data_IF_745096121354
#
_entry.id   IF_745096121354
#
_cell.length_a   1.000
_cell.length_b   1.000
_cell.length_c   1.000
_cell.angle_alpha   90.00
_cell.angle_beta   90.00
_cell.angle_gamma   90.00
#
_symmetry.space_group_name_H-M   'P 1'
#
loop_
_entity.id
_entity.type
_entity.pdbx_description
1 polymer ?
#
# COMPACT_ATOMS: atom_id res chain seq x y z
N UNK A 1 -12.21 -7.63 -16.38
CA UNK A 1 -13.15 -6.63 -16.67
C UNK A 1 -13.82 -5.96 -15.02
N UNK A 2 -15.28 -7.00 -14.74
CA UNK A 2 -15.63 -6.89 -13.14
C UNK A 2 -14.92 -6.23 -11.98
N UNK A 3 -13.99 -6.82 -11.71
CA UNK A 3 -12.73 -6.44 -10.68
C UNK A 3 -12.10 -5.21 -11.27
N UNK A 4 -11.44 -4.46 -12.16
CA UNK A 4 -11.00 -3.53 -12.41
C UNK A 4 -12.36 -2.40 -12.28
N UNK A 5 -13.90 -2.89 -12.50
CA UNK A 5 -14.66 -1.87 -12.34
C UNK A 5 -15.11 -1.85 -10.90
N UNK A 6 -14.59 -2.81 -10.47
CA UNK A 6 -15.10 -2.88 -8.75
C UNK A 6 -14.35 -1.72 -8.42
N UNK A 7 -12.71 -2.20 -8.64
CA UNK A 7 -12.06 -1.41 -7.75
C UNK A 7 -12.07 0.27 -8.32
N UNK A 8 -12.32 0.83 -9.25
CA UNK A 8 -12.41 1.93 -10.14
C UNK A 8 -13.65 2.53 -8.99
N UNK A 9 -14.89 1.69 -8.62
CA UNK A 9 -15.98 2.60 -7.74
C UNK A 9 -15.67 2.70 -6.86
N UNK A 10 -14.70 1.85 -5.73
CA UNK A 10 -14.27 2.26 -4.60
C UNK A 10 -13.16 3.72 -4.85
N UNK A 11 -12.13 3.61 -5.76
CA UNK A 11 -11.47 4.78 -6.20
C UNK A 11 -12.22 6.16 -6.15
N UNK A 12 -13.32 6.02 -6.67
CA UNK A 12 -14.52 7.04 -7.07
C UNK A 12 -14.55 7.33 -5.68
N UNK A 13 -15.26 6.73 -4.91
CA UNK A 13 -16.06 7.11 -3.87
C UNK A 13 -15.11 7.23 -2.74
N UNK A 14 -13.84 7.23 -2.41
CA UNK A 14 -12.81 7.42 -1.88
C UNK A 14 -12.38 9.11 -2.25
N UNK A 15 -12.16 8.85 -3.51
CA UNK A 15 -11.68 10.15 -3.96
C UNK A 15 -12.89 11.35 -3.46
N UNK A 16 -14.32 10.88 -3.34
CA UNK A 16 -15.58 11.88 -3.32
C UNK A 16 -15.08 11.89 -1.62
N UNK A 17 -15.16 10.89 -0.62
CA UNK A 17 -14.81 11.48 0.82
C UNK A 17 -13.65 12.27 0.94
N UNK A 18 -12.62 12.18 0.29
CA UNK A 18 -11.30 13.25 0.44
C UNK A 18 -11.72 14.58 0.49
N UNK A 19 -12.30 14.42 -1.44
CA UNK A 19 -12.77 15.67 -1.88
C UNK A 19 -13.40 16.54 -0.26
N UNK A 20 -14.52 16.38 0.04
CA UNK A 20 -15.95 16.51 1.06
C UNK A 20 -14.97 17.10 2.21
N UNK A 21 -14.27 16.09 2.61
CA UNK A 21 -13.50 15.78 3.67
C UNK A 21 -12.32 16.93 3.90
N UNK A 22 -11.69 17.16 3.00
CA UNK A 22 -9.80 17.59 2.87
C UNK A 22 -10.22 18.65 1.74
N UNK A 23 -11.12 19.75 1.37
CA UNK A 23 -11.23 20.24 0.44
C UNK A 23 -10.04 21.00 0.22
N UNK A 24 -9.37 21.81 1.47
CA UNK A 24 -8.18 23.15 1.27
C UNK A 24 -6.85 22.05 0.75
N UNK A 25 -7.01 20.52 0.72
CA UNK A 25 -5.90 20.20 0.29
C UNK A 25 -5.66 20.57 -1.35
N UNK A 26 -4.36 20.55 -1.66
CA UNK A 26 -4.32 20.31 -3.36
C UNK A 26 -4.98 19.19 -4.13
N UNK A 27 -5.05 19.22 -5.35
CA UNK A 27 -6.19 18.76 -6.53
C UNK A 27 -4.92 17.23 -6.23
N UNK A 28 -3.69 17.12 -6.24
CA UNK A 28 -2.81 15.51 -6.11
C UNK A 28 -3.28 15.26 -4.91
N UNK A 29 -2.71 15.84 -3.85
CA UNK A 29 -3.11 15.24 -2.34
C UNK A 29 -4.67 14.51 -2.62
N UNK A 30 -5.34 15.00 -2.77
CA UNK A 30 -6.85 14.86 -2.65
C UNK A 30 -6.86 13.30 -3.34
N UNK A 31 -6.58 13.35 -5.06
CA UNK A 31 -6.71 12.40 -5.96
C UNK A 31 -6.10 11.29 -4.99
N UNK A 32 -4.73 11.50 -4.48
CA UNK A 32 -4.05 10.32 -4.50
C UNK A 32 -4.08 9.85 -3.16
N UNK A 33 -4.73 10.84 -1.78
CA UNK A 33 -5.00 10.00 -0.68
C UNK A 33 -6.60 9.65 -1.28
N UNK A 34 -7.53 10.04 -1.94
CA UNK A 34 -9.16 9.35 -2.04
C UNK A 34 -8.46 7.58 -2.91
N UNK A 35 -7.99 7.59 -3.64
CA UNK A 35 -7.42 6.43 -4.42
C UNK A 35 -7.26 5.75 -3.71
N UNK A 36 -5.72 5.77 -2.79
CA UNK A 36 -5.60 4.95 -1.63
C UNK A 36 -6.52 4.86 -0.36
N UNK A 37 -7.79 6.07 -0.32
CA UNK A 37 -8.70 5.45 0.68
C UNK A 37 -9.68 4.38 0.06
N UNK A 38 -9.65 4.03 -1.19
CA UNK A 38 -10.80 3.61 -1.92
C UNK A 38 -10.26 2.44 -1.75
N UNK A 39 -8.85 2.02 -2.57
CA UNK A 39 -8.01 0.48 -2.16
C UNK A 39 -8.24 0.52 -0.87
N UNK A 40 -8.11 1.26 0.36
CA UNK A 40 -8.56 0.84 1.94
C UNK A 40 -9.75 -0.01 2.10
N UNK A 41 -10.51 0.93 1.81
CA UNK A 41 -11.95 -0.19 1.82
C UNK A 41 -11.85 -1.04 0.27
N UNK A 42 -11.44 -0.95 -0.47
CA UNK A 42 -11.79 -2.27 -1.04
C UNK A 42 -11.17 -3.57 -0.43
N UNK A 43 -9.83 -3.18 0.42
CA UNK A 43 -9.19 -4.28 0.84
C UNK A 43 -10.00 -4.67 2.35
N UNK A 44 -10.53 -3.89 3.24
CA UNK A 44 -11.37 -3.86 4.40
C UNK A 44 -12.50 -4.39 4.18
N UNK A 45 -13.54 -3.64 3.32
CA UNK A 45 -15.17 -3.88 4.13
C UNK A 45 -15.77 -4.94 3.72
N UNK A 46 -14.87 -6.12 2.47
CA UNK A 46 -15.13 -7.03 1.96
C UNK A 46 -14.97 -8.42 2.95
N UNK A 47 -13.90 -7.98 3.70
CA UNK A 47 -13.61 -8.92 5.28
C UNK A 47 -14.23 -8.85 5.98
N UNK A 48 -14.69 -7.82 6.29
CA UNK A 48 -15.63 -7.09 7.51
C UNK A 48 -16.65 -7.69 7.14
N UNK A 49 -17.26 -7.29 5.96
CA UNK A 49 -18.92 -8.23 5.60
C UNK A 49 -18.45 -9.79 5.13
N UNK A 50 -17.50 -10.26 5.53
CA UNK A 50 -17.70 -12.12 5.44
C UNK A 50 -17.86 -12.29 6.68
N UNK A 51 -17.45 -11.65 7.78
CA UNK A 51 -18.05 -12.12 9.08
C UNK A 51 -19.50 -12.72 8.98
N UNK A 52 -20.31 -12.27 8.51
CA UNK A 52 -21.60 -12.36 8.52
C UNK A 52 -21.68 -13.02 6.96
N UNK A 53 -21.24 -13.10 5.78
CA UNK A 53 -21.78 -13.62 4.39
C UNK A 53 -20.48 -14.40 3.73
N UNK A 54 -19.56 -14.47 4.61
CA UNK A 54 -18.66 -15.60 4.03
C UNK A 54 -17.49 -14.65 3.24
N UNK A 55 -16.20 -14.69 2.56
CA UNK A 55 -15.75 -14.01 1.84
C UNK A 55 -16.07 -14.41 0.07
N UNK A 56 -17.33 -14.19 -0.02
CA UNK A 56 -18.09 -14.48 -1.48
C UNK A 56 -18.91 -13.18 -1.92
N UNK A 57 -19.18 -13.28 -3.28
CA UNK A 57 -20.10 -12.44 -3.73
C UNK A 57 -20.74 -10.98 -3.07
N UNK A 58 -21.54 -11.94 -2.46
CA UNK A 58 -22.32 -11.25 -1.17
C UNK A 58 -21.97 -10.32 -0.49
N UNK A 59 -20.79 -10.80 0.45
CA UNK A 59 -19.69 -10.06 1.30
C UNK A 59 -19.14 -8.70 -0.11
N UNK A 60 -19.02 -8.87 -1.01
CA UNK A 60 -18.85 -7.64 -2.19
C UNK A 60 -19.70 -6.81 -2.33
N UNK A 61 -20.90 -7.42 -2.36
CA UNK A 61 -21.73 -6.50 -2.82
C UNK A 61 -22.14 -5.42 -1.54
N UNK A 62 -22.31 -6.21 -0.25
CA UNK A 62 -22.40 -5.53 0.97
C UNK A 62 -21.45 -4.64 1.16
N UNK A 63 -20.16 -4.80 0.73
CA UNK A 63 -19.36 -3.93 1.21
C UNK A 63 -19.44 -2.88 0.20
N UNK A 64 -19.46 -2.97 -0.89
CA UNK A 64 -20.34 -1.20 -1.82
C UNK A 64 -21.17 -0.86 -1.07
N UNK A 65 -22.40 -1.03 -0.92
CA UNK A 65 -22.98 -0.87 0.32
C UNK A 65 -22.73 0.32 1.32
N UNK A 66 -22.17 -0.43 2.07
CA UNK A 66 -20.79 -0.04 3.32
C UNK A 66 -20.53 0.73 3.20
N UNK A 67 -19.60 1.45 1.64
CA UNK A 67 -19.00 2.00 1.63
C UNK A 67 -19.69 3.11 0.93
N UNK A 68 -20.95 3.32 0.50
CA UNK A 68 -21.92 4.28 -0.01
C UNK A 68 -22.44 4.80 1.38
N UNK A 69 -22.81 4.07 2.50
CA UNK A 69 -23.10 4.66 3.68
C UNK A 69 -22.00 5.56 4.20
N UNK A 70 -20.76 4.69 4.34
CA UNK A 70 -19.20 6.15 4.73
C UNK A 70 -19.49 7.13 3.77
N UNK A 71 -19.57 6.92 2.48
CA UNK A 71 -19.75 8.41 2.03
C UNK A 71 -20.85 8.82 1.88
N UNK A 72 -22.26 8.50 1.58
CA UNK A 72 -22.92 9.55 2.82
C UNK A 72 -22.82 10.55 3.99
N UNK A 73 -22.08 8.82 5.02
CA UNK A 73 -22.06 10.22 6.26
C UNK A 73 -20.67 11.36 6.32
N UNK A 74 -19.84 10.70 5.12
CA UNK A 74 -18.37 11.67 4.67
C UNK A 74 -18.97 12.98 4.21
N UNK A 75 -20.24 12.76 3.30
CA UNK A 75 -20.95 13.98 2.58
C UNK A 75 -21.50 14.95 3.73
N UNK A 76 -22.66 14.27 4.52
CA UNK A 76 -23.36 14.97 5.76
C UNK A 76 -21.99 15.78 6.69
N UNK A 77 -20.54 15.01 6.68
CA UNK A 77 -19.45 15.80 7.73
C UNK A 77 -18.95 16.69 6.91
N UNK A 78 -19.12 16.90 5.52
CA UNK A 78 -18.67 17.90 4.88
C UNK A 78 -17.92 19.14 4.85
N UNK A 79 -17.10 19.83 4.82
CA UNK A 79 -16.20 20.74 5.36
C UNK A 79 -16.92 21.87 3.61
N UNK A 80 -17.91 22.36 4.06
CA UNK A 80 -18.18 23.60 3.24
C UNK A 80 -17.13 24.96 3.15
N UNK A 81 -16.11 24.44 2.47
CA UNK A 81 -14.89 25.28 2.05
C UNK A 81 -14.78 24.99 0.22
N UNK A 82 -14.66 26.13 -0.15
CA UNK A 82 -13.98 25.86 -1.64
C UNK A 82 -12.80 24.93 -1.73
N UNK A 83 -12.85 24.30 -2.90
CA UNK A 83 -11.98 23.54 -3.27
C UNK A 83 -10.74 24.41 -3.79
N UNK A 84 -9.27 23.82 -2.78
CA UNK A 84 -8.01 24.31 -3.59
C UNK A 84 -8.09 24.25 -5.23
N UNK A 85 -7.93 24.95 -5.76
CA UNK A 85 -7.01 25.12 -7.43
C UNK A 85 -5.83 24.45 -7.45
N UNK A 86 -5.43 23.81 -8.41
CA UNK A 86 -4.12 23.48 -8.55
C UNK A 86 -3.59 24.89 -9.01
N UNK A 87 -2.21 24.67 -8.46
CA UNK A 87 -1.23 25.87 -8.11
C UNK A 87 -0.22 25.49 -9.06
N UNK A 88 0.66 26.60 -9.60
CA UNK A 88 2.11 26.09 -10.21
C UNK A 88 2.80 25.22 -9.31
N UNK A 89 2.93 25.35 -8.36
CA UNK A 89 3.67 24.08 -7.51
C UNK A 89 2.90 23.00 -7.74
N UNK A 90 1.83 22.19 -7.78
CA UNK A 90 1.27 21.46 -7.88
C UNK A 90 1.83 20.99 -9.54
N UNK A 91 1.63 21.64 -10.32
CA UNK A 91 2.09 21.07 -11.60
C UNK A 91 3.06 21.10 -11.91
N UNK A 92 4.31 21.46 -10.97
CA UNK A 92 5.90 20.94 -11.22
C UNK A 92 5.64 19.44 -10.16
N UNK A 93 4.95 19.64 -8.84
CA UNK A 93 5.20 18.37 -8.95
C UNK A 93 4.23 17.02 -9.44
N UNK A 94 3.43 17.27 -10.06
CA UNK A 94 2.91 16.23 -10.97
C UNK A 94 3.59 15.66 -11.99
N UNK A 95 4.65 16.81 -12.57
CA UNK A 95 5.70 16.69 -13.73
C UNK A 95 6.41 15.94 -12.72
N UNK A 96 6.95 16.10 -12.09
CA UNK A 96 8.01 15.15 -11.15
C UNK A 96 7.29 13.50 -10.86
N UNK A 97 6.40 13.64 -11.05
CA UNK A 97 5.87 12.35 -10.69
C UNK A 97 5.25 11.73 -11.51
N UNK A 98 5.26 12.58 -12.62
CA UNK A 98 5.40 11.40 -14.48
C UNK A 98 5.96 11.18 -14.65
N UNK A 99 7.69 12.34 -14.44
CA UNK A 99 8.85 11.33 -14.84
C UNK A 99 9.76 10.36 -14.07
N UNK A 100 9.13 10.33 -13.15
CA UNK A 100 9.76 9.30 -11.94
C UNK A 100 8.88 8.40 -11.98
N UNK A 101 7.37 8.76 -11.49
CA UNK A 101 6.56 7.92 -11.20
C UNK A 101 6.02 6.68 -11.75
N UNK A 102 6.10 7.29 -13.63
CA UNK A 102 4.97 6.37 -14.32
C UNK A 102 6.35 5.45 -14.78
N UNK A 103 7.45 6.08 -15.17
CA UNK A 103 8.51 5.00 -15.80
C UNK A 103 8.46 4.03 -14.34
N UNK A 104 8.95 4.65 -13.02
CA UNK A 104 9.11 3.64 -11.64
C UNK A 104 7.54 2.62 -11.93
N UNK A 105 6.61 2.58 -12.12
CA UNK A 105 5.50 1.88 -12.05
C UNK A 105 5.62 1.41 -13.78
N UNK A 106 5.64 1.26 -14.66
CA UNK A 106 5.85 0.67 -16.13
C UNK A 106 6.88 -0.74 -15.60
N UNK A 107 8.51 0.02 -14.98
CA UNK A 107 9.01 -0.86 -14.35
C UNK A 107 8.78 -2.17 -13.85
N UNK A 108 7.93 -1.37 -12.66
CA UNK A 108 7.65 -2.63 -11.58
C UNK A 108 5.96 -3.79 -11.95
N UNK A 109 5.52 -2.92 -13.33
CA UNK A 109 4.31 -4.11 -13.77
C UNK A 109 4.99 -4.88 -14.22
N UNK A 110 6.51 -4.39 -15.06
CA UNK A 110 7.05 -5.05 -16.37
C UNK A 110 7.74 -6.47 -15.33
N UNK A 111 8.61 -6.02 -14.20
CA UNK A 111 9.14 -6.78 -13.46
C UNK A 111 8.36 -7.95 -12.25
N UNK A 112 7.39 -7.64 -12.15
CA UNK A 112 6.12 -8.54 -11.47
C UNK A 112 5.62 -9.29 -12.38
N UNK A 113 5.32 -9.15 -13.48
CA UNK A 113 4.80 -9.85 -14.65
C UNK A 113 6.15 -10.84 -14.90
N UNK A 114 7.02 -10.35 -15.11
CA UNK A 114 8.31 -11.28 -15.39
C UNK A 114 9.16 -12.39 -14.50
N UNK A 115 9.31 -11.48 -13.33
CA UNK A 115 10.32 -11.65 -12.40
C UNK A 115 9.31 -12.02 -11.12
N UNK A 116 7.64 -11.77 -10.89
CA UNK A 116 7.31 -12.52 -9.48
C UNK A 116 6.28 -13.71 -10.39
N UNK A 117 5.96 -13.57 -10.90
CA UNK A 117 4.68 -14.42 -11.34
C UNK A 117 4.42 -14.69 -12.80
N UNK A 118 5.28 -15.44 -13.32
CA UNK A 118 5.03 -15.95 -15.20
C UNK A 118 4.51 -16.67 -15.47
N UNK A 119 3.26 -16.70 -16.64
CA UNK A 119 2.70 -17.78 -17.28
C UNK A 119 3.71 -18.56 -17.96
N UNK A 120 4.04 -19.77 -17.77
CA UNK A 120 5.02 -20.26 -18.82
C UNK A 120 4.12 -21.33 -20.05
N UNK A 121 4.72 -21.68 -20.77
CA UNK A 121 4.10 -22.31 -22.48
C UNK A 121 2.61 -23.15 -22.06
N UNK A 122 2.86 -24.22 -20.91
CA UNK A 122 2.25 -25.45 -20.71
C UNK A 122 1.35 -24.96 -19.76
N UNK A 123 1.11 -23.62 -19.43
CA UNK A 123 0.02 -23.36 -18.53
C UNK A 123 0.45 -22.84 -16.75
N UNK A 124 1.52 -23.69 -16.41
CA UNK A 124 2.18 -23.59 -15.21
C UNK A 124 2.10 -22.36 -14.95
N UNK A 125 2.64 -21.23 -13.49
CA UNK A 125 2.92 -20.38 -13.49
C UNK A 125 4.50 -20.84 -12.56
N UNK A 126 5.38 -19.46 -12.91
CA UNK A 126 6.40 -20.05 -13.11
C UNK A 126 7.02 -18.29 -11.93
N UNK A 127 7.56 -18.80 -10.43
CA UNK A 127 7.87 -18.09 -9.70
C UNK A 127 9.63 -17.48 -9.48
N UNK A 128 9.74 -16.54 -9.29
CA UNK A 128 11.12 -15.85 -9.64
C UNK A 128 12.16 -16.20 -8.02
N UNK A 129 13.31 -15.83 -8.57
CA UNK A 129 14.17 -16.62 -7.60
C UNK A 129 14.17 -15.57 -5.99
N UNK A 130 13.54 -14.24 -6.06
CA UNK A 130 13.71 -13.49 -5.24
C UNK A 130 12.57 -13.66 -4.33
N UNK A 131 11.42 -14.21 -5.13
CA UNK A 131 9.90 -14.88 -4.73
C UNK A 131 9.23 -15.65 -4.07
N UNK A 132 10.19 -16.64 -5.27
CA UNK A 132 9.53 -18.23 -4.60
C UNK A 132 9.16 -18.65 -2.90
N UNK A 133 10.03 -17.58 -1.75
CA UNK A 133 9.79 -18.23 -0.62
C UNK A 133 7.96 -17.78 -0.44
N UNK A 134 7.91 -16.39 0.06
CA UNK A 134 6.99 -16.00 0.21
C UNK A 134 5.51 -15.98 -0.62
N UNK A 135 5.98 -16.20 -1.99
CA UNK A 135 4.85 -15.95 -2.72
C UNK A 135 3.80 -17.43 -2.97
N UNK A 136 4.39 -18.33 -2.79
CA UNK A 136 3.87 -19.38 -2.57
C UNK A 136 2.52 -19.61 -1.38
N UNK A 137 2.90 -19.27 -0.32
CA UNK A 137 1.99 -19.04 0.75
C UNK A 137 1.36 -17.37 0.68
N UNK A 138 1.23 -16.32 0.02
CA UNK A 138 0.72 -15.47 -0.62
C UNK A 138 -0.51 -16.53 -1.44
N UNK A 139 -0.34 -17.13 -2.62
CA UNK A 139 -0.88 -17.99 -3.71
C UNK A 139 -2.00 -18.41 -2.88
N UNK A 140 -1.61 -19.32 -1.58
CA UNK A 140 -2.17 -20.36 -1.08
C UNK A 140 -3.19 -18.69 -0.57
N UNK A 141 -2.86 -17.95 -0.12
CA UNK A 141 -4.26 -16.78 0.83
C UNK A 141 -5.26 -16.91 -0.27
N UNK A 142 -4.99 -16.10 -1.25
CA UNK A 142 -5.15 -15.40 -2.66
C UNK A 142 -6.45 -16.57 -3.25
N UNK A 143 -5.97 -17.94 -3.48
CA UNK A 143 -6.59 -18.48 -3.42
C UNK A 143 -7.94 -19.16 -2.64
N UNK A 144 -7.55 -19.90 -1.67
CA UNK A 144 -8.24 -20.07 -0.06
C UNK A 144 -9.09 -19.16 0.35
N UNK A 145 -9.18 -18.13 0.22
CA UNK A 145 -9.96 -16.73 0.97
C UNK A 145 -11.16 -17.03 0.03
N UNK A 146 -10.73 -17.25 -1.20
CA UNK A 146 -12.24 -17.13 -2.16
C UNK A 146 -13.24 -18.16 -1.67
N UNK A 147 -14.55 -17.89 -1.33
CA UNK A 147 -15.65 -18.20 -0.68
C UNK A 147 -15.74 -19.14 0.68
N UNK A 148 -14.25 -18.73 1.34
CA UNK A 148 -14.08 -19.04 3.05
C UNK A 148 -14.72 -18.61 3.58
N UNK A 149 -15.33 -19.32 4.58
CA UNK A 149 -16.00 -19.19 5.96
C UNK A 149 -15.22 -18.11 6.67
N UNK A 150 -16.17 -17.41 7.39
CA UNK A 150 -14.52 -16.01 8.44
C UNK A 150 -15.13 -16.58 9.48
N UNK A 151 -14.20 -15.86 10.75
CA UNK A 151 -13.03 -15.86 10.81
C UNK A 151 -12.00 -16.50 9.53
N UNK A 152 -11.27 -15.97 8.73
CA UNK A 152 -9.95 -17.17 7.69
C UNK A 152 -9.70 -18.01 8.40
N UNK A 153 -9.71 -19.19 7.92
CA UNK A 153 -8.52 -20.26 8.51
C UNK A 153 -6.93 -20.29 7.32
N UNK A 154 -6.04 -21.03 8.31
CA UNK A 154 -4.31 -20.64 7.93
C UNK A 154 -4.56 -21.94 6.51
N UNK A 155 -4.42 -21.81 5.32
CA UNK A 155 -4.62 -22.62 4.37
C UNK A 155 -3.58 -23.27 4.29
N UNK A 156 -2.38 -23.38 4.80
CA UNK A 156 -1.25 -24.19 4.92
C UNK A 156 -1.09 -25.35 6.52
N UNK A 157 -2.07 -24.56 7.26
CA UNK A 157 -2.36 -25.96 8.49
C UNK A 157 -3.74 -25.91 8.91
N UNK A 158 -4.19 -27.02 8.67
CA UNK A 158 -5.68 -27.32 9.30
C UNK A 158 -5.79 -27.22 10.56
N UNK A 159 -7.13 -26.82 10.86
CA UNK A 159 -7.67 -26.88 12.32
C UNK A 159 -6.98 -25.57 13.24
N UNK A 160 -6.29 -24.48 12.44
CA UNK A 160 -5.68 -23.23 12.75
C UNK A 160 -5.98 -21.72 12.18
N UNK A 161 -6.46 -20.82 13.11
CA UNK A 161 -6.61 -19.69 12.16
C UNK A 161 -5.64 -18.78 11.74
N UNK A 162 -6.07 -18.50 10.61
CA UNK A 162 -4.75 -17.20 9.75
C UNK A 162 -4.42 -15.96 10.96
N UNK A 163 -2.92 -16.21 11.19
CA UNK A 163 -2.56 -15.06 12.37
C UNK A 163 -1.77 -14.20 11.36
N UNK A 164 -1.62 -14.19 9.87
CA UNK A 164 -1.17 -13.42 9.19
C UNK A 164 -1.68 -11.91 8.65
N UNK A 165 -1.00 -11.06 8.32
CA UNK A 165 -1.93 -9.63 7.44
C UNK A 165 -2.31 -10.09 6.31
N UNK A 166 -4.00 -10.34 5.77
CA UNK A 166 -3.93 -10.66 5.22
C UNK A 166 -4.78 -9.81 3.67
N UNK A 167 -5.27 -8.94 4.64
CA UNK A 167 -5.85 -8.04 3.37
C UNK A 167 -5.27 -7.55 1.88
N UNK A 168 -3.61 -7.32 1.83
CA UNK A 168 -3.69 -7.34 0.95
C UNK A 168 -3.45 -8.20 -0.49
N UNK A 169 -3.74 -9.65 0.25
CA UNK A 169 -4.35 -11.11 -0.59
C UNK A 169 -5.53 -10.91 -0.43
N UNK A 170 -6.20 -10.39 0.26
CA UNK A 170 -7.51 -10.31 -0.03
C UNK A 170 -8.21 -9.43 -1.13
N UNK A 171 -7.86 -8.40 -1.46
CA UNK A 171 -7.36 -7.34 -2.57
C UNK A 171 -7.69 -8.63 -4.00
N UNK A 172 -5.87 -8.85 -3.49
CA UNK A 172 -6.19 -10.19 -5.09
C UNK A 172 -7.31 -11.13 -5.46
N UNK A 173 -7.50 -11.75 -4.30
CA UNK A 173 -8.66 -12.55 -4.05
C UNK A 173 -10.03 -11.88 -4.58
N UNK A 174 -10.31 -10.39 -4.40
CA UNK A 174 -11.42 -10.55 -4.76
C UNK A 174 -11.22 -10.01 -6.66
N UNK A 175 -9.56 -9.44 -7.43
CA UNK A 175 -9.41 -10.01 -8.66
C UNK A 175 -9.57 -11.67 -9.14
N UNK A 176 -9.34 -12.35 -8.66
CA UNK A 176 -9.01 -13.48 -8.65
C UNK A 176 -10.96 -14.44 -8.84
N UNK A 177 -11.26 -13.48 -8.11
CA UNK A 177 -12.92 -14.59 -7.61
C UNK A 177 -14.00 -13.64 -8.57
N UNK A 178 -13.51 -12.60 -9.05
CA UNK A 178 -14.00 -11.53 -10.29
C UNK A 178 -13.82 -11.94 -12.01
N UNK A 179 -12.93 -13.47 -11.90
CA UNK A 179 -12.62 -14.18 -12.96
C UNK A 179 -11.54 -13.59 -13.70
N UNK A 180 -10.34 -12.75 -12.90
CA UNK A 180 -9.09 -12.60 -13.36
C UNK A 180 -8.31 -13.29 -13.60
N UNK A 181 -7.04 -13.97 -14.36
CA UNK A 181 -6.12 -15.21 -14.46
C UNK A 181 -5.70 -14.73 -13.04
N UNK A 182 -4.93 -15.92 -12.24
CA UNK A 182 -4.15 -15.42 -10.86
C UNK A 182 -2.85 -15.08 -10.88
N UNK A 183 -2.51 -15.31 -11.91
CA UNK A 183 -0.95 -14.10 -12.37
C UNK A 183 -1.42 -13.14 -12.14
N UNK A 184 -2.46 -12.87 -12.99
CA UNK A 184 -3.32 -10.80 -13.08
C UNK A 184 -3.42 -10.26 -12.05
N UNK A 185 -4.46 -11.61 -10.85
CA UNK A 185 -4.75 -10.97 -10.14
C UNK A 185 -3.79 -10.75 -8.89
N UNK A 186 -2.72 -10.99 -8.76
CA UNK A 186 -1.42 -10.50 -8.15
C UNK A 186 -0.74 -9.21 -8.83
N UNK A 187 -0.64 -9.29 -10.21
CA UNK A 187 0.09 -8.07 -10.87
C UNK A 187 -0.48 -6.65 -10.91
N UNK A 188 -1.84 -6.88 -11.44
CA UNK A 188 -3.07 -5.14 -11.37
C UNK A 188 -3.01 -4.62 -10.26
N UNK A 189 -3.27 -5.33 -9.09
CA UNK A 189 -3.29 -4.92 -7.62
C UNK A 189 -2.15 -4.75 -6.45
N UNK A 190 -1.09 -5.23 -7.09
CA UNK A 190 -0.20 -5.21 -7.01
C UNK A 190 0.70 -3.64 -7.70
N UNK A 191 0.56 -3.29 -9.00
CA UNK A 191 1.64 -2.61 -9.86
C UNK A 191 0.26 -1.10 -9.50
N UNK A 192 -1.03 -1.29 -8.89
CA UNK A 192 -1.53 -0.21 -8.31
C UNK A 192 -0.88 0.32 -6.83
N UNK A 193 -0.95 -0.88 -5.76
CA UNK A 193 -0.19 0.06 -5.22
C UNK A 193 1.16 0.11 -5.22
N UNK A 194 2.02 0.05 -6.09
CA UNK A 194 3.29 0.45 -6.49
C UNK A 194 3.15 2.02 -6.78
N UNK A 195 2.30 2.32 -7.57
CA UNK A 195 2.00 3.19 -8.43
C UNK A 195 1.60 4.18 -6.96
N UNK A 196 0.85 4.23 -6.06
CA UNK A 196 0.35 4.76 -5.13
C UNK A 196 1.40 4.69 -3.80
N UNK A 197 2.12 3.99 -3.61
CA UNK A 197 3.41 4.26 -2.65
C UNK A 197 4.38 5.09 -3.92
N UNK A 198 4.63 5.28 -4.77
CA UNK A 198 5.19 6.45 -5.50
C UNK A 198 4.89 7.52 -5.81
N UNK A 199 4.12 7.48 -5.76
CA UNK A 199 3.15 9.03 -5.89
C UNK A 199 2.82 9.50 -4.26
N UNK A 200 2.78 8.61 -3.35
CA UNK A 200 2.57 8.95 -2.17
C UNK A 200 4.04 9.53 -1.40
N UNK A 201 5.06 8.88 -1.53
CA UNK A 201 6.81 8.92 -1.88
C UNK A 201 6.70 10.50 -1.74
N UNK A 202 6.61 10.63 -2.98
CA UNK A 202 7.44 11.99 -3.65
C UNK A 202 6.05 13.08 -3.28
N UNK A 203 5.27 13.05 -2.88
CA UNK A 203 4.24 13.91 -1.79
C UNK A 203 4.39 14.08 -0.99
N UNK A 204 4.76 12.88 -0.12
CA UNK A 204 4.94 13.04 1.57
C UNK A 204 6.90 13.56 1.90
N UNK A 205 7.41 13.54 0.24
CA UNK A 205 8.90 14.29 0.72
C UNK A 205 8.61 15.83 0.17
N UNK A 206 7.45 16.45 -0.73
CA UNK A 206 6.93 17.21 -0.79
C UNK A 206 6.47 18.32 0.62
N UNK A 207 5.75 17.69 0.97
CA UNK A 207 5.70 18.11 2.62
C UNK A 207 6.61 18.36 3.34
N UNK A 208 7.41 17.61 3.22
CA UNK A 208 8.70 17.79 4.24
C UNK A 208 9.72 18.55 3.79
N UNK A 209 10.26 18.42 2.40
CA UNK A 209 10.78 19.51 1.74
C UNK A 209 10.80 21.19 1.44
N UNK A 210 8.91 21.22 2.15
CA UNK A 210 9.24 22.56 1.66
C UNK A 210 8.64 22.96 -0.10
N UNK A 211 8.55 21.66 -0.90
CA UNK A 211 8.22 22.31 -2.32
C UNK A 211 9.30 22.19 -3.14
N UNK A 212 10.69 21.71 -3.07
CA UNK A 212 11.57 21.84 -3.57
C UNK A 212 11.82 20.39 -4.37
N UNK A 213 11.14 20.75 -5.45
CA UNK A 213 11.11 19.75 -6.84
C UNK A 213 11.80 18.98 -6.76
N UNK A 214 13.45 19.60 -7.00
CA UNK A 214 14.49 18.72 -7.31
C UNK A 214 14.88 18.12 -6.26
N UNK A 215 14.69 18.11 -5.29
CA UNK A 215 15.07 17.66 -4.28
C UNK A 215 14.07 15.81 -4.14
N UNK A 216 12.97 16.05 -3.98
CA UNK A 216 11.79 15.42 -4.12
C UNK A 216 12.05 14.39 -4.93
N UNK A 217 12.73 14.77 -6.50
CA UNK A 217 13.19 14.35 -7.19
C UNK A 217 14.28 13.05 -6.89
N UNK A 218 15.45 13.64 -6.67
CA UNK A 218 16.67 13.07 -6.20
C UNK A 218 16.13 11.80 -4.60
N UNK A 219 14.94 12.20 -3.81
CA UNK A 219 14.82 11.86 -2.65
C UNK A 219 14.09 10.62 -3.68
N UNK A 220 13.69 10.29 -4.06
CA UNK A 220 12.87 9.58 -5.05
C UNK A 220 13.93 8.19 -5.88
N UNK A 221 14.43 9.09 -6.50
CA UNK A 221 15.69 8.40 -7.56
C UNK A 221 16.68 7.29 -6.13
N UNK A 222 17.06 8.47 -5.49
CA UNK A 222 17.91 7.13 -4.10
C UNK A 222 17.47 6.52 -3.27
N UNK A 223 16.11 6.45 -3.18
CA UNK A 223 15.28 5.57 -2.42
C UNK A 223 15.05 4.57 -3.23
N UNK A 224 14.41 4.61 -4.42
CA UNK A 224 13.92 3.43 -5.14
C UNK A 224 14.82 3.04 -6.34
N UNK A 225 15.98 3.66 -6.37
CA UNK A 225 16.69 3.01 -7.38
C UNK A 225 17.99 2.79 -6.46
N UNK A 226 18.02 2.71 -5.46
CA UNK A 226 19.16 2.59 -4.25
C UNK A 226 19.31 0.63 -4.72
N UNK A 227 20.87 0.79 -4.30
CA UNK A 227 21.37 -0.48 -4.21
C UNK A 227 22.71 -0.97 -4.11
N UNK A 228 23.49 -1.95 -3.92
CA UNK A 228 24.85 -1.93 -3.89
C UNK A 228 25.48 -1.95 -5.12
N UNK A 229 26.79 -1.90 -5.19
CA UNK A 229 27.62 -1.47 -6.22
C UNK A 229 27.82 -3.50 -7.02
N UNK A 230 26.91 -4.02 -6.75
CA UNK A 230 26.83 -5.35 -7.47
C UNK A 230 26.50 -5.56 -8.85
N UNK A 231 25.77 -4.22 -9.52
CA UNK A 231 25.93 -3.87 -10.92
C UNK A 231 27.22 -3.82 -11.72
N UNK A 232 28.20 -3.48 -11.12
CA UNK A 232 29.47 -3.55 -11.96
C UNK A 232 29.75 -4.98 -12.48
N UNK A 233 29.14 -5.80 -11.77
CA UNK A 233 29.78 -7.07 -12.04
C UNK A 233 29.13 -8.01 -13.72
N UNK A 234 27.83 -6.88 -13.66
CA UNK A 234 26.91 -6.53 -15.04
C UNK A 234 28.40 -6.30 -16.11
N UNK A 235 28.98 -5.37 -15.92
CA UNK A 235 30.01 -4.90 -17.16
C UNK A 235 31.28 -5.63 -17.01
N UNK A 236 31.57 -6.78 -15.81
CA UNK A 236 32.99 -7.68 -16.13
C UNK A 236 32.09 -8.64 -16.94
N UNK A 237 30.59 -9.33 -16.72
CA UNK A 237 30.10 -10.42 -17.46
C UNK A 237 29.64 -10.10 -19.21
N UNK A 238 29.74 -8.50 -19.20
CA UNK A 238 29.93 -8.26 -20.76
C UNK A 238 31.19 -7.95 -21.03
N UNK A 239 32.34 -8.06 -20.43
CA UNK A 239 34.19 -7.59 -21.40
C UNK A 239 34.24 -9.97 -21.13
N UNK A 240 33.39 -10.25 -20.25
CA UNK A 240 34.34 -11.35 -20.14
C UNK A 240 33.43 -12.48 -20.98
N UNK A 241 32.16 -12.58 -20.71
CA UNK A 241 31.30 -13.36 -21.34
C UNK A 241 30.53 -13.47 -22.65
N UNK A 242 31.01 -12.23 -23.52
CA UNK A 242 29.65 -11.85 -24.42
C UNK A 242 28.60 -10.75 -23.69
N UNK A 243 28.40 -9.86 -24.48
CA UNK A 243 26.84 -9.38 -24.37
C UNK A 243 25.64 -10.07 -24.32
N UNK A 244 25.44 -11.51 -24.94
CA UNK A 244 24.76 -12.33 -24.90
C UNK A 244 24.13 -12.50 -23.05
N UNK A 245 25.66 -12.35 -22.10
CA UNK A 245 24.94 -12.47 -21.00
C UNK A 245 24.09 -11.79 -20.23
N UNK A 246 23.95 -10.00 -20.60
CA UNK A 246 23.00 -8.88 -20.23
C UNK A 246 22.48 -9.42 -20.77
N UNK A 247 21.72 -9.94 -22.46
CA UNK A 247 20.12 -9.81 -22.72
C UNK A 247 19.34 -11.24 -21.67
N UNK A 248 20.20 -11.53 -20.98
CA UNK A 248 19.63 -12.54 -19.97
C UNK A 248 19.11 -12.10 -19.04
N UNK A 249 19.69 -11.02 -18.31
CA UNK A 249 18.66 -9.92 -17.66
C UNK A 249 17.88 -9.77 -17.67
N UNK A 250 17.51 -9.69 -18.93
CA UNK A 250 16.17 -9.23 -19.67
C UNK A 250 15.27 -10.17 -19.78
N UNK A 251 15.39 -11.56 -20.05
CA UNK A 251 15.27 -12.78 -20.72
C UNK A 251 14.77 -13.71 -19.78
N UNK A 252 16.24 -13.81 -18.74
CA UNK A 252 16.59 -15.14 -18.07
C UNK A 252 15.63 -14.79 -16.98
N UNK A 253 14.91 -15.42 -16.31
CA UNK A 253 14.07 -15.90 -15.68
C UNK A 253 14.63 -15.68 -14.01
N UNK A 254 16.26 -16.13 -13.84
CA UNK A 254 15.97 -16.40 -12.43
C UNK A 254 17.30 -15.21 -12.18
N UNK A 255 17.98 -14.67 -13.32
CA UNK A 255 19.66 -14.47 -12.92
C UNK A 255 19.89 -12.78 -12.07
N UNK A 256 19.57 -12.73 -11.01
CA UNK A 256 19.93 -11.30 -10.24
C UNK A 256 21.67 -11.52 -10.44
N UNK A 257 22.04 -10.82 -11.43
CA UNK A 257 23.79 -10.57 -11.60
C UNK A 257 24.07 -10.03 -10.46
N UNK A 258 23.10 -9.25 -9.67
CA UNK A 258 24.05 -8.43 -8.53
C UNK A 258 23.59 -9.20 -7.56
N UNK A 259 23.30 -10.69 -6.94
CA UNK A 259 23.38 -11.11 -5.85
C UNK A 259 24.06 -12.31 -6.19
N UNK A 260 25.49 -12.23 -5.34
CA UNK A 260 26.30 -13.16 -5.74
C UNK A 260 26.94 -13.53 -4.15
N UNK A 261 26.25 -14.55 -3.55
CA UNK A 261 26.21 -14.76 -2.12
C UNK A 261 27.90 -15.37 -1.59
N UNK A 262 28.52 -16.21 -3.01
CA UNK A 262 29.64 -16.50 -2.82
C UNK A 262 30.87 -15.51 -2.61
N UNK A 263 30.70 -15.01 -3.10
CA UNK A 263 31.68 -13.25 -3.46
C UNK A 263 30.91 -12.02 -2.19
N UNK A 264 30.03 -12.49 -1.34
CA UNK A 264 29.43 -11.80 0.06
C UNK A 264 28.81 -10.36 -0.74
N UNK A 265 28.04 -10.55 -1.81
CA UNK A 265 27.60 -9.70 -2.78
C UNK A 265 26.47 -9.78 -2.69
N UNK A 266 25.83 -8.76 -1.41
CA UNK A 266 24.43 -8.79 -1.65
C UNK A 266 23.73 -7.40 -2.28
N UNK A 267 22.75 -7.65 -3.17
CA UNK A 267 22.07 -6.54 -3.90
C UNK A 267 20.68 -6.20 -3.24
N UNK A 268 20.52 -5.44 -2.76
CA UNK A 268 19.39 -5.41 -2.01
C UNK A 268 18.43 -3.86 -2.39
N UNK A 269 17.61 -4.18 -3.31
CA UNK A 269 16.83 -3.07 -3.95
C UNK A 269 15.12 -2.95 -3.15
N UNK A 270 14.67 -2.10 -2.87
CA UNK A 270 13.48 -1.49 -2.25
C UNK A 270 12.41 -2.22 -3.35
N UNK A 271 12.95 -2.16 -4.68
CA UNK A 271 11.56 -2.26 -5.51
C UNK A 271 11.71 -4.26 -6.05
N UNK A 272 12.83 -4.42 -5.97
CA UNK A 272 12.89 -5.77 -6.72
C UNK A 272 13.28 -6.79 -5.47
N UNK A 273 13.52 -6.58 -4.22
CA UNK A 273 13.42 -7.49 -3.13
C UNK A 273 12.59 -7.00 -2.03
N UNK A 274 12.18 -5.91 -1.68
CA UNK A 274 11.45 -5.65 -0.64
C UNK A 274 9.83 -5.80 -1.31
N UNK A 275 9.50 -4.88 -2.19
CA UNK A 275 8.15 -4.37 -2.48
C UNK A 275 7.24 -5.55 -3.92
N UNK A 276 8.18 -6.23 -4.60
CA UNK A 276 7.72 -7.12 -5.33
C UNK A 276 7.63 -8.59 -4.46
N UNK A 277 8.51 -9.07 -4.07
CA UNK A 277 8.55 -10.21 -2.87
C UNK A 277 7.19 -10.25 -1.95
N UNK A 278 7.63 -8.93 -1.17
CA UNK A 278 6.96 -9.32 0.12
C UNK A 278 5.21 -8.55 0.21
N UNK A 279 4.28 -8.77 -0.54
CA UNK A 279 3.00 -8.56 -0.54
C UNK A 279 2.45 -7.71 0.80
N UNK A 280 2.39 -8.35 1.93
CA UNK A 280 1.83 -7.63 3.05
C UNK A 280 2.61 -5.86 2.89
N UNK A 281 4.18 -6.08 3.29
CA UNK A 281 4.85 -4.98 3.01
C UNK A 281 4.38 -3.76 1.92
N UNK A 282 4.41 -4.69 0.44
CA UNK A 282 3.66 -3.41 -0.28
C UNK A 282 2.30 -2.83 0.19
N UNK A 283 1.52 -3.75 0.30
CA UNK A 283 0.48 -3.05 1.12
C UNK A 283 0.62 -2.05 2.05
N UNK A 284 1.45 -2.69 3.34
CA UNK A 284 1.88 -1.92 4.05
C UNK A 284 2.09 -0.63 4.03
N UNK A 285 3.00 0.02 2.58
CA UNK A 285 3.88 1.05 1.96
C UNK A 285 3.02 1.98 1.62
N UNK A 286 1.92 1.23 0.46
CA UNK A 286 1.02 1.58 0.25
C UNK A 286 -0.32 2.09 0.80
N UNK A 287 -0.32 1.91 2.45
CA UNK A 287 -1.54 2.09 2.92
C UNK A 287 -0.96 3.04 4.19
N UNK A 288 0.48 2.80 4.36
CA UNK A 288 1.06 3.56 5.68
C UNK A 288 1.64 4.79 5.47
N UNK A 289 2.23 5.31 3.73
CA UNK A 289 2.47 6.71 3.74
C UNK A 289 1.31 7.47 3.41
N UNK A 290 0.36 7.07 2.86
CA UNK A 290 -1.07 8.02 3.54
C UNK A 290 -1.04 8.73 5.09
N UNK A 291 -1.08 6.72 6.06
CA UNK A 291 -1.24 7.47 7.57
C UNK A 291 0.28 8.79 7.38
N UNK A 292 1.09 8.17 7.23
CA UNK A 292 2.39 8.73 7.99
C UNK A 292 1.95 10.56 7.31
N UNK A 293 1.41 10.75 6.04
CA UNK A 293 0.95 12.00 5.53
C UNK A 293 0.10 12.52 6.48
N UNK A 294 -0.92 11.93 6.79
CA UNK A 294 -1.94 12.92 7.64
C UNK A 294 -1.68 13.01 8.95
N UNK A 295 -0.87 12.46 9.70
CA UNK A 295 -0.35 12.65 11.04
C UNK A 295 0.59 13.50 11.28
N UNK A 296 1.43 14.15 9.99
CA UNK A 296 1.93 15.21 10.06
C UNK A 296 1.13 15.86 9.49
N UNK A 297 0.08 16.30 8.68
CA UNK A 297 -1.02 17.40 8.00
C UNK A 297 -1.67 17.57 9.45
N UNK A 298 -1.68 16.54 9.72
CA UNK A 298 -3.41 16.32 10.96
C UNK A 298 -2.89 17.75 12.45
N UNK A 299 -1.22 16.82 12.44
CA UNK A 299 -0.38 18.16 13.48
C UNK A 299 -0.60 19.31 13.57
N UNK A 300 -0.05 20.00 12.04
CA UNK A 300 0.55 21.04 11.52
C UNK A 300 -1.03 22.26 11.34
N UNK A 301 -1.77 21.44 10.98
CA UNK A 301 -3.58 22.35 10.29
C UNK A 301 -4.17 21.97 11.89
N UNK A 302 -3.84 21.57 13.15
CA UNK A 302 -4.26 21.42 14.37
C UNK A 302 -5.97 20.58 14.08
N UNK A 303 -6.03 19.74 12.62
CA UNK A 303 -6.91 19.34 12.19
C UNK A 303 -7.73 18.07 12.82
N UNK A 304 -8.81 17.62 13.90
CA UNK A 304 -9.11 16.67 14.24
C UNK A 304 -10.07 15.75 13.48
N UNK A 305 -10.06 16.65 11.77
CA UNK A 305 -11.04 15.76 11.19
C UNK A 305 -9.83 14.83 10.29
N UNK A 306 -9.08 15.62 9.96
CA UNK A 306 -7.83 14.90 9.63
C UNK A 306 -7.16 13.52 10.83
N UNK A 307 -7.17 13.86 11.89
CA UNK A 307 -6.53 12.80 13.26
C UNK A 307 -8.20 11.64 12.77
N UNK A 308 -9.14 12.09 13.17
CA UNK A 308 -10.23 11.04 12.88
C UNK A 308 -9.78 10.27 12.07
N UNK A 309 -9.66 10.40 10.70
CA UNK A 309 -9.20 10.01 9.24
C UNK A 309 -8.33 9.17 9.30
N UNK A 310 -7.29 9.67 10.35
CA UNK A 310 -5.59 8.85 10.88
C UNK A 310 -6.22 7.61 11.49
N UNK A 311 -6.98 7.72 12.43
CA UNK A 311 -7.57 6.44 13.28
C UNK A 311 -8.16 5.61 12.33
N UNK A 312 -8.93 6.07 12.07
CA UNK A 312 -9.54 4.84 11.38
C UNK A 312 -8.72 4.03 10.29
N UNK A 313 -7.63 4.84 9.31
CA UNK A 313 -6.72 4.59 8.19
C UNK A 313 -5.68 3.64 9.12
N UNK A 314 -5.09 4.00 10.29
CA UNK A 314 -4.49 3.07 11.04
C UNK A 314 -4.91 1.80 11.62
N UNK A 315 -6.42 1.99 12.02
CA UNK A 315 -6.37 0.89 12.65
C UNK A 315 -6.91 -0.35 11.83
N UNK A 316 -6.83 -0.31 10.19
CA UNK A 316 -6.21 -1.12 9.15
C UNK A 316 -5.41 -1.87 9.38
N UNK A 317 -4.30 -1.07 9.29
CA UNK A 317 -2.54 -1.52 9.20
C UNK A 317 -2.34 -2.75 9.93
N UNK A 318 -2.77 -3.13 11.32
CA UNK A 318 -2.17 -4.45 11.66
C UNK A 318 -2.65 -5.63 10.53
N UNK A 319 -4.04 -5.70 9.97
CA UNK A 319 -4.35 -6.27 9.10
C UNK A 319 -3.63 -6.64 7.05
N UNK A 320 -3.15 -5.31 7.25
CA UNK A 320 -2.32 -4.87 6.12
C UNK A 320 -0.97 -5.71 6.15
N UNK A 321 -0.32 -4.82 7.28
CA UNK A 321 0.88 -4.97 7.42
C UNK A 321 1.49 -4.61 8.88
N UNK A 322 2.23 -5.79 9.69
CA UNK A 322 2.13 -5.66 10.90
C UNK A 322 3.25 -4.35 11.27
N UNK A 323 4.10 -4.70 10.55
CA UNK A 323 5.64 -3.99 10.98
C UNK A 323 5.27 -2.30 10.26
N UNK A 324 5.00 -2.37 9.49
CA UNK A 324 3.95 -0.97 8.92
C UNK A 324 3.39 -0.29 9.95
N UNK A 325 2.26 -1.20 10.80
CA UNK A 325 1.83 -0.36 12.13
C UNK A 325 2.91 -0.10 13.48
N UNK A 326 3.65 -1.42 13.37
CA UNK A 326 4.81 -0.67 14.95
C UNK A 326 5.19 0.51 14.20
N UNK A 327 5.93 0.60 13.39
CA UNK A 327 6.59 1.63 12.42
C UNK A 327 5.79 2.96 12.67
N UNK A 328 4.69 2.94 12.59
CA UNK A 328 3.83 4.35 12.61
C UNK A 328 3.46 4.96 13.95
N UNK A 329 3.36 3.49 14.42
CA UNK A 329 3.40 3.34 16.11
C UNK A 329 4.47 4.29 17.07
N UNK A 330 5.42 4.04 17.12
CA UNK A 330 6.88 4.70 17.48
C UNK A 330 6.95 5.73 16.46
N UNK A 331 7.18 5.92 14.98
CA UNK A 331 6.92 7.14 14.69
C UNK A 331 5.93 8.28 15.16
N UNK A 332 4.95 7.83 15.71
CA UNK A 332 3.26 8.70 15.66
C UNK A 332 3.95 9.13 17.76
N UNK A 333 4.23 8.47 18.47
CA UNK A 333 5.00 8.34 19.66
C UNK A 333 5.79 9.25 19.95
N UNK A 334 7.02 9.58 18.96
CA UNK A 334 8.32 10.24 18.72
C UNK A 334 7.69 11.83 18.26
N UNK A 335 6.62 11.95 17.48
CA UNK A 335 6.23 13.06 17.15
C UNK A 335 5.35 13.32 17.80
N UNK A 336 4.64 12.69 18.63
CA UNK A 336 3.88 13.45 19.58
C UNK A 336 4.63 14.02 20.89
N UNK A 337 5.84 13.14 21.14
CA UNK A 337 6.79 13.85 22.02
C UNK A 337 6.99 15.27 21.64
N UNK A 338 7.67 15.15 20.49
CA UNK A 338 8.50 16.70 19.73
C UNK A 338 7.33 17.55 19.81
N UNK A 339 5.77 17.35 19.79
CA UNK A 339 4.99 18.44 19.59
C UNK A 339 4.69 19.21 20.61
N UNK A 340 4.90 18.27 21.89
CA UNK A 340 4.34 18.76 23.50
C UNK A 340 5.62 19.35 23.62
N UNK A 341 6.79 19.31 23.39
CA UNK A 341 7.86 20.23 23.27
C UNK A 341 8.45 21.33 22.94
N UNK A 342 7.97 21.61 21.56
CA UNK A 342 8.00 22.55 20.77
C UNK A 342 6.74 23.31 20.75
N UNK A 343 5.38 23.02 21.02
CA UNK A 343 4.07 23.56 20.99
C UNK A 343 3.31 23.53 22.36
N UNK A 344 4.32 24.08 23.31
CA UNK A 344 3.73 24.52 24.84
C UNK A 344 2.68 25.01 25.17
N UNK A 345 2.32 25.75 24.43
CA UNK A 345 0.96 26.34 24.47
C UNK A 345 -0.53 26.17 23.47
N UNK A 346 -0.41 24.49 23.13
CA UNK A 346 -0.87 24.00 22.26
C UNK A 346 -0.97 22.67 22.90
N UNK A 347 -0.55 22.13 23.81
CA UNK A 347 -0.48 20.90 24.92
C UNK A 347 -1.83 19.89 25.12
N UNK A 348 -2.89 20.85 25.31
CA UNK A 348 -4.44 20.31 25.80
C UNK A 348 -4.85 20.04 24.06
N UNK A 349 -4.86 20.81 23.05
CA UNK A 349 -5.10 20.01 21.46
C UNK A 349 -4.47 19.18 21.18
N UNK A 350 -3.32 18.95 21.33
CA UNK A 350 -2.24 17.74 20.51
C UNK A 350 -2.43 16.79 21.95
N UNK A 351 -2.95 16.93 23.01
CA UNK A 351 -3.08 15.61 23.83
C UNK A 351 -4.88 15.10 23.83
N UNK A 352 -5.78 15.83 23.19
CA UNK A 352 -7.04 15.98 22.68
C UNK A 352 -6.70 14.74 21.31
N UNK A 353 -6.26 15.46 20.22
CA UNK A 353 -5.68 14.33 18.84
C UNK A 353 -5.08 13.38 19.11
N UNK A 354 -3.92 12.92 19.90
CA UNK A 354 -3.41 12.46 20.35
C UNK A 354 -4.19 10.90 21.09
N UNK A 355 -5.14 11.42 21.85
CA UNK A 355 -6.35 10.58 22.58
C UNK A 355 -7.41 10.30 21.47
N UNK A 356 -7.95 10.82 20.85
CA UNK A 356 -8.85 10.40 19.45
C UNK A 356 -8.11 9.39 18.63
N UNK A 357 -6.74 9.36 18.37
CA UNK A 357 -5.86 8.94 17.49
C UNK A 357 -5.77 7.27 18.32
N UNK A 358 -5.38 7.57 19.87
CA UNK A 358 -5.07 6.41 20.20
C UNK A 358 -6.45 5.30 21.02
N UNK A 359 -7.23 6.19 21.22
CA UNK A 359 -8.61 5.46 21.60
C UNK A 359 -9.15 4.84 20.11
N UNK A 360 -9.39 5.02 18.94
CA UNK A 360 -9.82 4.82 17.95
C UNK A 360 -8.66 2.75 17.41
N UNK A 361 -7.52 3.33 17.85
CA UNK A 361 -6.82 2.03 17.47
C UNK A 361 -6.91 1.21 18.52
N UNK A 362 -6.68 1.73 19.48
CA UNK A 362 -6.46 0.47 20.97
C UNK A 362 -7.89 0.30 20.83
N UNK A 363 -8.95 0.37 20.28
CA UNK A 363 -10.59 -0.17 20.20
C UNK A 363 -10.75 -1.19 19.52
N UNK A 364 -10.46 -0.94 18.12
CA UNK A 364 -10.47 -1.94 17.05
C UNK A 364 -9.56 -2.77 17.68
N UNK A 365 -7.82 -3.18 18.26
CA UNK A 365 -7.43 -3.75 18.69
C UNK A 365 -7.75 -4.77 19.98
N UNK A 366 -8.44 -4.29 20.71
CA UNK A 366 -9.09 -4.93 22.14
C UNK A 366 -10.20 -6.15 21.26
N UNK A 367 -11.15 -5.52 20.18
CA UNK A 367 -12.24 -6.07 19.96
C UNK A 367 -12.03 -7.47 18.94
N UNK A 368 -10.47 -6.97 18.22
CA UNK A 368 -10.02 -8.24 17.50
C UNK A 368 -9.42 -9.52 18.45
N UNK A 369 -9.09 -9.15 20.02
CA UNK A 369 -8.64 -10.04 19.94
C UNK A 369 -9.77 -11.07 21.47
N UNK A 370 -11.13 -10.12 21.79
CA UNK A 370 -12.02 -10.53 22.77
C UNK A 370 -12.90 -11.92 21.68
N UNK A 371 -12.87 -11.58 20.37
CA UNK A 371 -13.29 -12.82 19.98
C UNK A 371 -12.70 -13.33 19.04
N UNK A 372 -11.19 -14.04 19.65
CA UNK A 372 -10.16 -15.09 19.63
C UNK A 372 -10.57 -15.98 20.85
N UNK A 373 -10.95 -14.95 22.00
CA UNK A 373 -10.92 -15.78 23.47
C UNK A 373 -12.62 -16.05 23.78
N UNK A 374 -13.29 -16.03 22.51
CA UNK A 374 -14.80 -16.75 23.06
C UNK A 374 -15.34 -17.67 22.19
N UNK A 375 -13.83 -18.15 21.41
CA UNK A 375 -14.37 -19.52 20.57
C UNK A 375 -13.37 -20.52 21.12
#
# INVERSE_FOLDING_TARGET
>A
MIAIAYTLSFCFLGAQMIRWLMPQKSPLVRVWLGVSLGVLMEMGLPALCANALDFTVAAHIAAVAAALLLAAVCYAAREKAPLCAMRETDRRQLAVMAAVGIPLTALSAYLQYTHNIMPAADGSLWCGQATYGDLCMHLSFVTSLKNMRFPPSYSLLAGTSLAYPYLTDALSTTFYMFGMPLNLSLVVPGTLLMALTYAGYMLLAQQLLGGRHKAVTVAALLFFLNGGLGFLYDFDLAFTDNFARIREIFTGYYRTPANQPDLNLRFSNVIADLMIPQRALLGGWAMGIPALYLLISSAREKSYRQTALLALWASALPLVHTHTFLALGLFSGGYLLGNLVEHRQDRRGILIRAGLYLGAVSYTHLRAHETRSNL
#
